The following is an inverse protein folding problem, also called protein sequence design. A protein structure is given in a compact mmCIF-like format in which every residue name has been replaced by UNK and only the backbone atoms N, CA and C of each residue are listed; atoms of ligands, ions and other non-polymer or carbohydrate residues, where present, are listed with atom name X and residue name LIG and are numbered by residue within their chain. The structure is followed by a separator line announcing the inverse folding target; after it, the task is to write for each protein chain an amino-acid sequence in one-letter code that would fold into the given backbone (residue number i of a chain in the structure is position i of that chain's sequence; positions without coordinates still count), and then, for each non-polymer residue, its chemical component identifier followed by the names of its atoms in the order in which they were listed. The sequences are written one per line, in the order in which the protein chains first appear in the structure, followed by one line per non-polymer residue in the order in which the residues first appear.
data_IF_616672373392
#
_entry.id   IF_616672373392
#
_cell.length_a   1.000
_cell.length_b   1.000
_cell.length_c   1.000
_cell.angle_alpha   90.00
_cell.angle_beta   90.00
_cell.angle_gamma   90.00
#
_symmetry.space_group_name_H-M   'P 1'
#
loop_
_entity.id
_entity.type
_entity.pdbx_description
1 polymer ?
#
# COMPACT_ATOMS: atom_id res chain seq x y z
N UNK A 1 34.78 -21.48 -17.64
CA UNK A 1 34.53 -22.04 -16.69
C UNK A 1 34.42 -21.31 -15.18
N UNK A 2 33.22 -21.27 -15.05
CA UNK A 2 33.09 -20.25 -13.82
C UNK A 2 33.30 -20.74 -12.28
N UNK A 3 34.37 -20.79 -11.64
CA UNK A 3 34.77 -21.19 -10.37
C UNK A 3 34.20 -20.23 -9.71
N UNK A 4 33.53 -20.74 -8.57
CA UNK A 4 32.93 -20.04 -7.18
C UNK A 4 34.36 -19.77 -6.53
N UNK A 5 34.09 -18.78 -5.37
CA UNK A 5 34.92 -18.47 -4.80
C UNK A 5 35.17 -19.16 -3.52
N UNK A 6 36.51 -19.53 -2.92
CA UNK A 6 37.04 -20.59 -2.39
C UNK A 6 36.31 -20.45 -0.67
N UNK A 7 35.94 -19.43 -0.51
CA UNK A 7 35.20 -18.28 0.78
C UNK A 7 34.03 -18.83 0.44
N UNK A 8 32.88 -18.79 -0.52
CA UNK A 8 31.72 -18.60 -0.78
C UNK A 8 30.87 -19.91 0.29
N UNK A 9 30.56 -19.72 0.93
CA UNK A 9 29.29 -20.41 1.38
C UNK A 9 28.30 -20.60 0.35
N UNK A 10 28.19 -22.32 -0.13
CA UNK A 10 27.05 -22.41 -1.31
C UNK A 10 26.11 -23.35 -0.10
N UNK A 11 24.63 -22.63 -0.23
CA UNK A 11 23.84 -23.60 0.47
C UNK A 11 23.65 -24.87 -0.30
N UNK A 12 23.43 -26.02 0.57
CA UNK A 12 23.14 -27.32 0.07
C UNK A 12 21.76 -27.40 -0.70
N UNK A 13 22.32 -28.05 -1.57
CA UNK A 13 20.90 -28.33 -2.93
C UNK A 13 19.34 -28.60 -2.46
N UNK A 14 18.65 -27.61 -2.46
CA UNK A 14 17.15 -27.21 -2.44
C UNK A 14 16.47 -29.21 -2.74
N UNK A 15 16.19 -29.59 -1.39
CA UNK A 15 14.95 -30.54 -2.01
C UNK A 15 13.69 -30.39 -2.14
N UNK A 16 13.54 -30.78 -3.70
CA UNK A 16 12.54 -30.48 -4.26
C UNK A 16 11.40 -31.17 -4.21
N UNK A 17 11.88 -32.32 -3.54
CA UNK A 17 10.56 -33.12 -3.10
C UNK A 17 10.19 -32.61 -2.07
N UNK A 18 8.31 -32.49 -2.05
CA UNK A 18 7.52 -32.37 -1.01
C UNK A 18 7.81 -31.32 -0.58
N UNK A 19 8.76 -30.06 -1.45
CA UNK A 19 8.90 -28.69 -0.97
C UNK A 19 7.55 -27.91 -0.98
N UNK A 20 6.57 -28.38 -1.92
CA UNK A 20 5.73 -27.52 -2.55
C UNK A 20 4.35 -28.68 -2.00
N UNK A 21 4.56 -29.33 -1.65
CA UNK A 21 3.46 -30.55 -1.19
C UNK A 21 2.90 -29.60 -0.03
N UNK A 22 3.05 -28.44 0.09
CA UNK A 22 1.60 -27.50 1.62
C UNK A 22 0.26 -27.62 1.19
N UNK A 23 -0.03 -28.41 2.17
CA UNK A 23 -1.53 -28.38 1.93
C UNK A 23 -2.43 -27.43 2.51
N UNK A 24 -2.85 -26.49 1.54
CA UNK A 24 -3.63 -24.83 2.06
C UNK A 24 -4.36 -25.40 3.04
N UNK A 25 -5.24 -26.24 2.80
CA UNK A 25 -6.60 -27.17 3.85
C UNK A 25 -6.10 -27.65 4.87
N UNK A 26 -4.62 -27.57 5.34
CA UNK A 26 -4.16 -27.76 6.79
C UNK A 26 -3.79 -26.73 7.39
N UNK A 27 -5.12 -26.71 8.46
CA UNK A 27 -4.36 -25.53 9.45
C UNK A 27 -3.20 -25.21 9.75
N UNK A 28 -2.04 -24.81 8.76
CA UNK A 28 -0.60 -24.18 8.74
C UNK A 28 -0.85 -22.66 9.53
N UNK A 29 -2.17 -22.39 9.56
CA UNK A 29 -2.01 -21.08 10.79
C UNK A 29 -2.72 -21.34 12.01
N UNK A 30 -3.62 -22.27 12.53
CA UNK A 30 -3.56 -23.07 13.74
C UNK A 30 -2.68 -23.23 14.59
N UNK A 31 -1.97 -24.34 13.44
CA UNK A 31 -0.14 -25.16 13.82
C UNK A 31 0.69 -24.35 13.77
N UNK A 32 1.03 -23.32 14.70
CA UNK A 32 2.35 -23.11 15.12
C UNK A 32 2.56 -23.77 16.41
N UNK A 33 2.40 -25.22 16.47
CA UNK A 33 3.00 -26.76 16.89
C UNK A 33 4.14 -26.51 15.73
N UNK A 34 5.22 -26.49 15.72
CA UNK A 34 6.24 -26.64 15.31
C UNK A 34 7.42 -25.77 14.87
N UNK A 35 7.58 -24.86 15.81
CA UNK A 35 8.88 -24.15 15.79
C UNK A 35 9.51 -25.25 17.29
N UNK A 36 10.16 -26.28 17.25
CA UNK A 36 10.86 -26.69 17.77
C UNK A 36 12.06 -25.40 18.57
N UNK A 37 11.59 -24.35 19.35
CA UNK A 37 12.44 -23.70 20.17
C UNK A 37 13.38 -24.17 21.19
N UNK A 38 14.05 -25.67 20.37
CA UNK A 38 15.21 -26.38 21.19
C UNK A 38 15.84 -25.38 22.11
N UNK A 39 15.64 -25.28 23.29
CA UNK A 39 16.26 -24.63 24.14
C UNK A 39 16.15 -22.65 24.28
N UNK A 40 15.03 -22.61 23.44
CA UNK A 40 14.47 -21.38 23.90
C UNK A 40 13.11 -20.95 24.12
N UNK A 41 12.73 -20.17 24.73
CA UNK A 41 11.35 -19.42 25.45
C UNK A 41 10.49 -18.58 24.08
N UNK A 42 9.63 -19.09 24.25
CA UNK A 42 8.56 -19.01 23.24
C UNK A 42 8.00 -17.64 23.25
N UNK A 43 8.41 -16.57 22.13
CA UNK A 43 7.66 -15.32 22.62
C UNK A 43 6.59 -14.90 22.53
N UNK A 44 6.60 -14.64 23.46
CA UNK A 44 5.05 -13.72 24.05
C UNK A 44 4.01 -12.91 23.01
N UNK A 45 4.28 -12.28 22.02
CA UNK A 45 3.55 -12.36 20.64
C UNK A 45 3.44 -13.34 20.39
N UNK A 46 2.92 -14.45 20.76
CA UNK A 46 3.18 -16.26 20.07
C UNK A 46 2.42 -16.87 21.16
N UNK A 47 2.75 -16.60 22.28
CA UNK A 47 2.22 -17.80 23.53
C UNK A 47 1.21 -16.67 23.95
N UNK A 48 1.43 -15.24 23.95
CA UNK A 48 0.32 -14.62 25.21
C UNK A 48 -0.64 -13.98 24.14
N UNK A 49 -1.64 -14.14 24.33
CA UNK A 49 -3.12 -13.61 23.56
C UNK A 49 -3.22 -12.25 23.73
N UNK A 50 -3.03 -11.89 25.00
CA UNK A 50 -3.53 -10.07 25.60
C UNK A 50 -1.76 -9.36 24.40
N UNK A 51 -1.19 -9.70 24.66
CA UNK A 51 0.33 -9.57 23.81
C UNK A 51 -0.67 -9.34 22.07
N UNK A 52 -0.45 -10.12 21.72
CA UNK A 52 -1.63 -10.48 20.43
C UNK A 52 -2.70 -9.38 20.34
N UNK A 53 -3.61 -9.24 20.88
CA UNK A 53 -4.74 -8.28 20.74
C UNK A 53 -3.93 -7.07 21.22
N UNK A 54 -2.68 -6.61 21.77
CA UNK A 54 -2.65 -5.36 22.16
C UNK A 54 -1.68 -5.00 20.87
N UNK A 55 -0.74 -6.25 20.47
CA UNK A 55 -0.50 -5.16 19.34
C UNK A 55 -1.69 -5.21 18.04
N UNK A 56 -2.16 -6.15 17.36
CA UNK A 56 -3.73 -5.77 16.53
C UNK A 56 -3.69 -4.29 16.88
N UNK A 57 -4.50 -4.23 17.59
CA UNK A 57 -4.84 -2.64 18.58
C UNK A 57 -3.62 -1.43 18.17
N UNK A 58 -2.94 -2.09 18.66
CA UNK A 58 -1.65 -0.79 18.16
C UNK A 58 -1.69 -0.75 16.68
N UNK A 59 -1.66 -1.11 16.30
CA UNK A 59 -1.53 -1.86 14.55
C UNK A 59 -2.97 -0.41 14.09
N UNK A 60 -3.75 -0.87 14.33
CA UNK A 60 -5.16 -0.78 13.89
C UNK A 60 -5.13 1.14 14.43
N UNK A 61 -4.74 1.47 15.27
CA UNK A 61 -4.60 2.98 15.67
C UNK A 61 -3.27 3.57 14.86
N UNK A 62 -2.67 3.03 14.41
CA UNK A 62 -1.75 3.71 13.70
C UNK A 62 -1.77 3.84 12.29
N UNK A 63 -3.01 2.74 11.62
CA UNK A 63 -3.19 2.26 10.60
C UNK A 63 -4.43 3.69 10.37
N UNK A 64 -5.01 4.09 11.43
CA UNK A 64 -6.67 5.07 11.21
C UNK A 64 -5.69 6.26 11.06
N UNK A 65 -4.55 6.51 12.02
CA UNK A 65 -4.38 7.83 11.92
C UNK A 65 -3.16 7.83 10.45
N UNK A 66 -2.82 7.15 10.20
CA UNK A 66 -2.19 7.68 8.94
C UNK A 66 -3.02 7.35 7.75
N UNK A 67 -4.63 6.88 7.84
CA UNK A 67 -5.58 7.04 6.93
C UNK A 67 -6.33 7.93 6.93
N UNK A 68 -6.20 8.64 8.37
CA UNK A 68 -6.43 10.18 8.28
C UNK A 68 -6.21 11.13 7.78
N UNK A 69 -4.40 11.15 8.06
CA UNK A 69 -3.76 11.97 7.51
C UNK A 69 -4.08 11.93 5.91
N UNK A 70 -3.87 10.52 5.29
CA UNK A 70 -4.05 10.77 3.79
C UNK A 70 -5.69 11.21 3.13
N UNK A 71 -6.26 11.20 4.19
CA UNK A 71 -8.35 11.49 3.86
C UNK A 71 -7.43 13.46 3.76
N UNK A 72 -7.27 14.10 4.79
CA UNK A 72 -7.13 15.12 5.17
C UNK A 72 -5.72 15.73 3.90
N UNK A 73 -5.10 15.26 3.41
CA UNK A 73 -4.44 15.61 1.85
C UNK A 73 -5.42 15.59 0.56
N UNK A 74 -5.92 14.27 0.54
CA UNK A 74 -6.61 13.99 -0.46
C UNK A 74 -8.21 15.06 -0.35
N UNK A 75 -8.70 15.28 0.73
CA UNK A 75 -9.74 16.42 0.75
C UNK A 75 -9.14 18.01 0.53
N UNK A 76 -7.64 18.05 0.98
CA UNK A 76 -6.93 19.58 0.47
C UNK A 76 -6.74 19.67 -0.90
N UNK A 77 -6.65 18.49 -1.88
CA UNK A 77 -6.35 18.45 -3.05
C UNK A 77 -7.60 18.52 -3.91
N UNK A 78 -8.47 17.74 -3.65
CA UNK A 78 -9.99 17.93 -3.74
C UNK A 78 -10.65 19.29 -3.86
N UNK A 79 -10.68 19.79 -2.94
CA UNK A 79 -11.18 21.23 -2.85
C UNK A 79 -10.40 22.22 -2.88
N UNK A 80 -9.04 22.53 -3.30
CA UNK A 80 -7.93 23.01 -4.43
C UNK A 80 -8.66 23.37 -5.51
N UNK A 81 -8.58 22.09 -6.36
CA UNK A 81 -9.04 21.91 -7.53
C UNK A 81 -10.32 21.59 -7.97
N UNK A 82 -11.26 22.06 -6.90
CA UNK A 82 -12.78 22.47 -7.12
C UNK A 82 -12.69 23.67 -7.16
N UNK A 83 -11.72 24.65 -6.75
CA UNK A 83 -11.75 25.92 -6.51
C UNK A 83 -11.41 26.26 -8.04
N UNK A 84 -10.29 25.80 -8.18
CA UNK A 84 -9.25 26.04 -9.81
C UNK A 84 -10.59 25.38 -10.45
N UNK A 85 -11.40 24.98 -11.05
CA UNK A 85 -12.37 24.61 -11.69
C UNK A 85 -13.21 25.36 -11.59
N UNK A 86 -13.67 25.63 -10.45
CA UNK A 86 -15.11 26.60 -10.26
C UNK A 86 -14.65 28.23 -10.84
N UNK A 87 -13.65 28.52 -10.73
CA UNK A 87 -13.01 30.19 -10.95
C UNK A 87 -13.05 30.09 -12.57
N UNK A 88 -12.31 29.23 -13.06
CA UNK A 88 -12.31 29.26 -14.72
C UNK A 88 -13.65 28.67 -15.66
N UNK A 89 -14.18 27.95 -14.84
CA UNK A 89 -15.73 27.95 -15.51
C UNK A 89 -16.23 29.19 -15.41
N UNK A 90 -16.24 30.01 -13.92
CA UNK A 90 -17.05 31.11 -13.86
C UNK A 90 -16.79 32.21 -14.67
N UNK A 91 -14.69 32.19 -14.97
CA UNK A 91 -14.43 33.46 -15.55
C UNK A 91 -14.81 33.41 -16.98
N UNK A 92 -14.86 32.10 -17.06
CA UNK A 92 -15.40 31.71 -19.04
C UNK A 92 -17.04 32.81 -19.25
N UNK A 93 -17.98 32.43 -17.97
CA UNK A 93 -19.21 32.36 -18.23
C UNK A 93 -19.59 33.76 -18.10
N UNK A 94 -18.18 34.60 -17.42
CA UNK A 94 -18.35 35.91 -17.08
C UNK A 94 -17.83 37.05 -18.50
N UNK A 95 -16.94 36.72 -18.69
CA UNK A 95 -16.40 37.09 -20.22
C UNK A 95 -16.07 36.74 -20.94
N UNK A 96 -16.76 35.28 -21.15
CA UNK A 96 -16.43 34.97 -22.85
C UNK A 96 -17.62 35.04 -23.93
N UNK A 97 -17.42 35.76 -25.08
CA UNK A 97 -18.32 35.97 -25.96
C UNK A 97 -18.63 34.59 -26.97
N UNK A 98 -19.17 33.79 -26.58
CA UNK A 98 -20.43 32.76 -27.62
C UNK A 98 -18.84 31.34 -28.16
N UNK A 99 -17.80 31.82 -28.43
CA UNK A 99 -16.83 31.33 -29.44
C UNK A 99 -15.70 30.82 -29.04
N UNK A 100 -15.13 31.12 -27.47
CA UNK A 100 -13.44 30.94 -27.40
C UNK A 100 -13.65 29.63 -25.89
N UNK A 101 -14.98 29.67 -26.02
CA UNK A 101 -15.52 28.55 -24.35
C UNK A 101 -14.85 27.25 -24.86
N UNK A 102 -15.46 26.77 -25.95
CA UNK A 102 -15.02 25.15 -26.15
C UNK A 102 -13.79 24.46 -26.14
N UNK A 103 -12.63 25.23 -26.81
CA UNK A 103 -11.21 25.55 -26.84
C UNK A 103 -10.81 24.95 -25.56
N UNK A 104 -11.02 26.32 -25.41
CA UNK A 104 -10.49 26.34 -23.66
C UNK A 104 -10.67 24.87 -22.47
N UNK A 105 -11.98 25.02 -22.55
CA UNK A 105 -12.33 23.77 -21.53
C UNK A 105 -11.43 22.56 -22.36
N UNK A 106 -11.58 22.32 -23.45
CA UNK A 106 -11.42 20.96 -23.61
C UNK A 106 -9.60 20.71 -23.71
N UNK A 107 -8.90 21.58 -23.58
CA UNK A 107 -7.52 21.54 -23.81
C UNK A 107 -6.78 21.49 -22.28
N UNK A 108 -7.57 22.30 -21.19
CA UNK A 108 -7.71 21.93 -19.98
C UNK A 108 -8.22 20.74 -19.28
N UNK A 109 -8.97 20.63 -19.80
CA UNK A 109 -9.66 18.80 -19.18
C UNK A 109 -8.45 17.94 -19.54
N UNK A 110 -8.14 17.78 -20.71
CA UNK A 110 -6.58 16.86 -21.23
C UNK A 110 -5.31 17.15 -20.44
N UNK A 111 -5.24 18.07 -19.97
CA UNK A 111 -3.94 18.68 -18.68
C UNK A 111 -4.17 17.88 -17.84
N UNK A 112 -5.18 17.98 -16.97
CA UNK A 112 -5.57 17.64 -16.11
C UNK A 112 -5.71 16.18 -15.81
N UNK A 113 -6.37 15.76 -16.33
CA UNK A 113 -6.34 13.92 -16.55
C UNK A 113 -5.16 13.30 -16.74
N UNK A 114 -4.20 14.12 -17.53
CA UNK A 114 -2.86 13.36 -17.39
C UNK A 114 -1.89 13.51 -16.54
N UNK A 115 -2.29 15.13 -15.31
CA UNK A 115 -1.29 14.91 -14.23
C UNK A 115 -1.70 14.95 -12.81
N UNK A 116 -3.26 15.11 -12.72
CA UNK A 116 -3.56 14.92 -11.41
C UNK A 116 -4.13 13.69 -10.77
N UNK A 117 -3.72 12.55 -11.65
CA UNK A 117 -4.21 11.34 -11.30
C UNK A 117 -2.71 10.58 -10.73
N UNK A 118 -1.83 10.40 -10.88
CA UNK A 118 -0.72 10.25 -10.70
C UNK A 118 -0.01 10.70 -9.53
N UNK A 119 -0.59 11.65 -8.80
CA UNK A 119 -0.22 12.03 -7.30
C UNK A 119 -1.65 11.42 -6.17
#
# INVERSE_FOLDING_TARGET
KNGVRRDAYVPPELVMEGLFNLDVDQDIWENADMVDFEGGEIPLWLANKEVRDGIRAAQEVKSCQEELRRCDVEYSNLHAWFVEEYEAVHNVFKFGNGVSLQYSFLIWKLIIMSTKMMM
#
